data_IF_187028550129
#
_entry.id   IF_187028550129
#
_cell.length_a   1.000
_cell.length_b   1.000
_cell.length_c   1.000
_cell.angle_alpha   90.00
_cell.angle_beta   90.00
_cell.angle_gamma   90.00
#
_symmetry.space_group_name_H-M   'P 1'
#
loop_
_entity.id
_entity.type
_entity.pdbx_description
1 polymer ?
#
# COMPACT_ATOMS: atom_id res chain seq x y z
N UNK A 1 -14.55 -7.86 11.16
CA UNK A 1 -13.03 -6.86 11.10
C UNK A 1 -13.20 -6.80 12.26
N UNK A 2 -11.69 -7.51 13.00
CA UNK A 2 -11.23 -7.21 14.18
C UNK A 2 -9.72 -6.60 14.26
N UNK A 3 -9.59 -6.16 15.32
CA UNK A 3 -8.15 -5.71 15.80
C UNK A 3 -7.73 -6.33 16.06
N UNK A 4 -5.94 -6.98 15.46
CA UNK A 4 -5.09 -7.80 15.72
C UNK A 4 -5.19 -8.55 14.17
N UNK A 5 -6.31 -8.61 13.56
CA UNK A 5 -6.60 -9.48 11.95
C UNK A 5 -5.63 -8.82 11.08
N UNK A 6 -4.64 -9.96 10.89
CA UNK A 6 -3.93 -9.47 9.50
C UNK A 6 -4.80 -9.71 8.65
N UNK A 7 -4.63 -8.56 7.91
CA UNK A 7 -5.14 -8.67 6.21
C UNK A 7 -3.64 -8.67 4.87
N UNK A 8 -4.04 -9.20 3.78
CA UNK A 8 -2.60 -9.41 3.09
C UNK A 8 -3.22 -9.21 1.74
N UNK A 9 -1.98 -9.28 0.72
CA UNK A 9 -2.15 -8.17 0.02
C UNK A 9 -0.91 -8.40 -0.64
N UNK A 10 -0.97 -9.54 -2.18
CA UNK A 10 0.52 -9.24 -2.73
C UNK A 10 0.56 -9.26 -4.39
N UNK A 11 1.05 -8.35 -4.43
CA UNK A 11 1.70 -8.07 -5.88
C UNK A 11 2.49 -8.35 -6.89
N UNK A 12 3.01 -8.65 -8.15
CA UNK A 12 4.24 -8.50 -8.82
C UNK A 12 4.00 -7.54 -9.22
N UNK A 13 4.88 -6.20 -9.64
CA UNK A 13 5.06 -4.95 -10.07
C UNK A 13 5.38 -5.49 -11.46
N UNK A 14 5.03 -4.87 -12.85
CA UNK A 14 5.33 -5.45 -14.25
C UNK A 14 6.19 -3.68 -14.57
N UNK A 15 6.87 -3.74 -16.03
CA UNK A 15 7.20 -2.55 -16.35
C UNK A 15 5.75 -1.43 -16.78
N UNK A 16 4.87 -2.40 -17.40
CA UNK A 16 3.47 -1.74 -17.34
C UNK A 16 3.02 -1.28 -16.73
N UNK A 17 2.99 -1.49 -15.22
CA UNK A 17 2.00 -1.05 -14.19
C UNK A 17 3.00 0.62 -13.65
N UNK A 18 4.32 0.46 -14.42
CA UNK A 18 5.74 1.89 -13.69
C UNK A 18 4.68 2.76 -14.77
N UNK A 19 4.77 2.02 -15.97
CA UNK A 19 4.18 3.02 -17.57
C UNK A 19 3.00 3.81 -17.20
N UNK A 20 2.27 2.77 -16.62
CA UNK A 20 0.95 3.85 -16.25
C UNK A 20 0.43 4.87 -15.10
N UNK A 21 1.90 4.07 -13.93
CA UNK A 21 2.36 4.94 -12.76
C UNK A 21 2.75 6.06 -13.69
N UNK A 22 3.40 6.31 -14.30
CA UNK A 22 4.28 7.53 -14.78
C UNK A 22 2.83 8.46 -15.55
N UNK A 23 2.08 7.98 -16.21
CA UNK A 23 1.04 8.96 -16.90
C UNK A 23 0.22 9.38 -15.85
N UNK A 24 0.00 8.50 -14.78
CA UNK A 24 -1.55 9.14 -14.03
C UNK A 24 -0.93 9.97 -13.41
N UNK A 25 0.37 9.61 -12.37
CA UNK A 25 0.95 11.01 -11.53
C UNK A 25 2.05 11.83 -12.00
N UNK A 26 2.29 11.78 -13.33
CA UNK A 26 3.29 13.02 -13.92
C UNK A 26 4.86 12.29 -13.45
N UNK A 27 4.84 11.90 -12.52
CA UNK A 27 6.16 11.31 -11.60
C UNK A 27 7.24 10.47 -12.44
N UNK A 28 8.28 11.39 -13.79
CA UNK A 28 8.34 10.98 -14.91
C UNK A 28 9.73 10.98 -14.34
N UNK A 29 10.22 10.74 -13.27
CA UNK A 29 11.98 10.61 -12.48
C UNK A 29 12.69 9.59 -13.64
N UNK A 30 13.79 9.65 -14.00
CA UNK A 30 14.77 9.23 -14.44
C UNK A 30 14.94 7.39 -14.33
N UNK A 31 15.06 7.13 -13.09
CA UNK A 31 14.94 6.20 -12.91
C UNK A 31 13.47 5.43 -12.99
N UNK A 32 12.42 5.99 -12.74
CA UNK A 32 11.29 5.54 -13.11
C UNK A 32 10.81 4.95 -14.72
N UNK A 33 12.13 5.68 -16.03
CA UNK A 33 11.66 5.71 -17.12
C UNK A 33 13.17 4.56 -17.53
N UNK A 34 14.41 4.63 -17.26
CA UNK A 34 15.42 4.13 -17.86
C UNK A 34 15.88 3.18 -16.72
N UNK A 35 15.94 2.35 -16.91
CA UNK A 35 16.71 0.80 -16.07
C UNK A 35 18.00 1.45 -15.56
N UNK A 36 18.66 0.88 -14.48
CA UNK A 36 19.65 1.09 -13.94
C UNK A 36 20.57 -0.43 -14.99
N UNK A 37 22.13 0.20 -14.69
CA UNK A 37 22.78 -1.00 -15.47
C UNK A 37 22.94 -2.43 -15.18
N UNK A 38 21.80 -2.77 -14.24
CA UNK A 38 21.56 -4.51 -14.25
C UNK A 38 20.43 -4.70 -14.88
N UNK A 39 20.05 -3.34 -15.48
CA UNK A 39 18.77 -4.04 -16.30
C UNK A 39 17.17 -3.26 -15.29
N UNK A 40 17.20 -3.09 -14.13
CA UNK A 40 16.13 -3.11 -13.07
C UNK A 40 15.48 -1.35 -13.27
N UNK A 41 14.31 -1.66 -13.51
CA UNK A 41 13.84 -0.15 -13.40
C UNK A 41 12.79 -0.19 -11.76
N UNK A 42 13.08 1.19 -11.78
CA UNK A 42 12.53 0.96 -9.93
C UNK A 42 10.86 1.89 -10.07
N UNK A 43 10.06 0.98 -9.10
CA UNK A 43 8.65 1.21 -8.90
C UNK A 43 8.44 2.47 -7.86
N UNK A 44 7.78 3.40 -8.63
CA UNK A 44 7.76 4.25 -7.94
C UNK A 44 7.09 3.91 -6.30
N UNK A 45 7.68 5.03 -5.38
CA UNK A 45 7.32 4.39 -3.97
C UNK A 45 5.56 4.58 -3.37
N UNK A 46 5.01 5.41 -4.51
CA UNK A 46 3.76 5.56 -4.01
C UNK A 46 2.39 4.23 -5.10
N UNK A 47 3.67 3.93 -5.79
CA UNK A 47 2.62 2.75 -6.52
C UNK A 47 3.04 1.24 -5.87
N UNK A 48 4.12 1.14 -4.93
CA UNK A 48 4.15 0.43 -4.04
C UNK A 48 2.96 0.40 -2.87
N UNK A 49 3.08 1.89 -2.58
CA UNK A 49 1.86 2.02 -1.57
C UNK A 49 0.54 1.77 -2.04
N UNK A 50 0.05 1.27 -3.09
CA UNK A 50 -1.06 1.12 -3.67
C UNK A 50 -1.05 -0.29 -3.17
N UNK A 51 -0.39 -0.93 -2.43
CA UNK A 51 -0.85 -2.67 -1.96
C UNK A 51 -1.72 -1.72 -0.86
N UNK A 52 -1.39 -1.57 0.26
CA UNK A 52 -1.97 -1.16 1.43
C UNK A 52 -3.47 -0.41 1.02
N UNK A 53 -3.34 0.57 0.15
CA UNK A 53 -4.15 1.68 -0.39
C UNK A 53 -5.47 0.22 -1.12
N UNK A 54 -4.98 -1.06 -1.31
CA UNK A 54 -6.20 -1.84 -2.02
C UNK A 54 -6.63 -2.23 -1.41
N UNK A 55 -5.71 -2.77 -0.01
CA UNK A 55 -6.54 -3.79 1.32
C UNK A 55 -7.70 -2.25 2.00
N UNK A 56 -7.16 -1.16 2.11
CA UNK A 56 -8.50 0.25 2.40
C UNK A 56 -9.61 -0.28 1.95
N UNK A 57 -9.41 -0.16 0.53
CA UNK A 57 -10.44 -0.14 -0.33
C UNK A 57 -11.29 -0.73 -0.52
N UNK A 58 -10.58 -2.53 -0.25
CA UNK A 58 -11.56 -3.57 0.31
C UNK A 58 -12.79 -3.39 1.53
N UNK A 59 -12.53 -2.75 2.50
CA UNK A 59 -12.72 -2.29 3.51
C UNK A 59 -13.75 -0.86 3.31
N UNK A 60 -13.50 -0.09 2.40
CA UNK A 60 -14.20 1.23 2.74
C UNK A 60 -13.90 2.09 3.30
N UNK A 61 -12.86 1.62 3.54
CA UNK A 61 -11.99 2.86 4.26
C UNK A 61 -11.59 3.98 3.60
N UNK A 62 -11.81 5.33 4.18
CA UNK A 62 -11.33 6.52 3.65
C UNK A 62 -10.19 7.16 4.91
N UNK A 63 -8.94 7.02 4.17
CA UNK A 63 -8.07 7.51 4.72
C UNK A 63 -8.40 9.26 5.04
N UNK A 64 -7.60 9.50 6.29
CA UNK A 64 -7.51 11.18 6.90
C UNK A 64 -6.24 11.34 6.87
N UNK A 65 -5.10 10.26 7.40
CA UNK A 65 -3.43 10.59 7.71
C UNK A 65 -3.18 9.08 6.90
N UNK A 66 -2.17 9.23 6.24
CA UNK A 66 -1.24 8.22 5.98
C UNK A 66 0.02 8.69 5.89
N UNK A 67 0.91 7.73 6.32
CA UNK A 67 2.36 8.04 6.69
C UNK A 67 3.31 6.32 5.98
N UNK A 68 4.03 6.62 5.20
CA UNK A 68 4.88 6.11 4.84
C UNK A 68 6.10 5.72 4.57
N UNK A 69 6.94 5.16 4.91
CA UNK A 69 8.65 5.00 5.05
C UNK A 69 9.14 3.51 4.28
N UNK A 70 9.65 4.22 3.31
CA UNK A 70 10.73 3.84 2.14
C UNK A 70 11.85 2.97 2.81
N UNK A 71 12.03 1.81 3.06
CA UNK A 71 13.16 1.01 3.08
C UNK A 71 14.27 0.23 2.25
N UNK A 72 13.56 0.02 0.97
CA UNK A 72 14.24 -0.40 -0.10
C UNK A 72 13.71 -0.56 -1.15
N UNK A 73 14.16 0.31 -2.08
CA UNK A 73 13.68 0.38 -3.78
C UNK A 73 13.15 -1.12 -3.92
N UNK A 74 12.06 -0.89 -4.39
CA UNK A 74 11.53 -1.85 -5.21
C UNK A 74 11.31 -2.14 -6.92
N UNK A 75 11.49 -3.40 -7.46
CA UNK A 75 12.21 -2.86 -9.50
C UNK A 75 11.01 -3.85 -9.64
N UNK A 76 10.53 -3.72 -11.21
CA UNK A 76 9.93 -4.79 -12.27
C UNK A 76 10.33 -5.94 -11.68
N UNK A 77 9.45 -6.88 -11.75
CA UNK A 77 9.41 -8.03 -11.52
C UNK A 77 9.35 -8.70 -10.28
N UNK A 78 9.94 -7.60 -8.92
CA UNK A 78 9.08 -7.83 -7.36
C UNK A 78 8.10 -7.85 -7.12
N UNK A 79 7.61 -9.08 -6.27
CA UNK A 79 6.61 -9.40 -5.66
C UNK A 79 6.51 -9.10 -4.22
N UNK A 80 5.87 -7.74 -4.05
CA UNK A 80 5.50 -7.07 -2.86
C UNK A 80 4.23 -7.64 -1.99
N UNK A 81 4.07 -8.39 -0.81
CA UNK A 81 3.61 -8.52 0.10
C UNK A 81 3.20 -7.51 1.47
N UNK A 82 1.58 -7.45 1.28
CA UNK A 82 1.71 -6.14 2.42
C UNK A 82 1.01 -7.59 3.60
N UNK A 83 1.24 -6.66 4.68
CA UNK A 83 0.20 -7.36 5.82
C UNK A 83 -0.45 -6.22 6.70
N UNK A 84 -1.48 -5.96 6.48
CA UNK A 84 -2.08 -4.58 7.56
C UNK A 84 -2.82 -5.22 8.84
N UNK A 85 -2.21 -4.83 9.80
CA UNK A 85 -3.19 -5.07 11.27
C UNK A 85 -4.19 -3.87 11.59
N UNK A 86 -5.45 -4.25 12.07
CA UNK A 86 -6.01 -2.98 12.86
C UNK A 86 -5.44 -2.85 13.81
N UNK A 87 -5.19 -1.59 14.30
CA UNK A 87 -4.42 -1.27 15.83
C UNK A 87 -5.63 -0.69 16.69
N UNK A 88 -6.34 0.33 15.92
CA UNK A 88 -7.79 1.09 16.66
C UNK A 88 -8.71 0.87 16.03
N UNK A 89 -9.71 0.49 16.82
CA UNK A 89 -11.51 0.41 16.07
C UNK A 89 -12.29 1.00 17.06
N UNK A 90 -12.53 2.09 16.68
CA UNK A 90 -13.19 2.88 17.74
C UNK A 90 -14.91 3.04 17.11
N UNK A 91 -15.73 2.64 17.47
CA UNK A 91 -17.52 2.84 16.75
C UNK A 91 -17.77 4.09 17.74
N UNK A 92 -18.64 5.06 16.11
CA UNK A 92 -19.28 6.03 16.73
C UNK A 92 -20.55 5.78 15.79
N UNK A 93 -21.49 6.85 16.36
CA UNK A 93 -23.16 6.67 15.22
C UNK A 93 -22.62 6.47 13.98
N UNK A 94 -22.11 7.54 13.19
CA UNK A 94 -21.64 6.96 11.74
C UNK A 94 -20.75 6.42 10.54
N UNK A 95 -19.61 6.92 11.72
CA UNK A 95 -18.47 6.44 11.22
C UNK A 95 -17.88 5.39 12.44
N UNK A 96 -16.95 4.90 12.10
CA UNK A 96 -16.09 3.88 13.03
C UNK A 96 -14.72 4.54 12.32
N UNK A 97 -14.07 5.11 13.33
CA UNK A 97 -12.26 5.26 13.43
C UNK A 97 -11.85 4.07 13.28
N UNK A 98 -10.41 3.94 12.67
CA UNK A 98 -10.12 3.25 12.19
C UNK A 98 -8.39 3.35 11.98
N UNK A 99 -7.64 2.75 12.66
CA UNK A 99 -6.01 2.70 12.53
C UNK A 99 -5.59 1.47 12.02
N UNK A 100 -4.85 1.85 11.01
CA UNK A 100 -3.75 0.42 10.78
C UNK A 100 -2.66 0.36 10.45
N UNK A 101 -1.67 -0.81 10.72
CA UNK A 101 -0.40 -0.22 10.69
C UNK A 101 -0.05 -1.90 9.82
N UNK A 102 0.59 -1.25 8.72
CA UNK A 102 1.46 -2.24 7.65
C UNK A 102 2.42 -2.40 7.47
N UNK A 103 2.99 -3.33 7.06
CA UNK A 103 4.56 -3.57 6.91
C UNK A 103 4.52 -5.04 5.56
N UNK A 104 5.16 -4.23 4.45
CA UNK A 104 5.30 -4.45 2.87
C UNK A 104 7.30 -5.22 2.45
N UNK A 105 6.86 -6.45 2.24
CA UNK A 105 8.15 -7.50 2.23
C UNK A 105 8.19 -7.55 0.36
N UNK A 106 9.39 -7.67 0.26
CA UNK A 106 9.67 -8.31 -1.01
C UNK A 106 9.52 -9.99 -1.15
N UNK A 107 10.22 -10.54 -2.17
CA UNK A 107 9.86 -12.22 -2.77
C UNK A 107 11.29 -12.58 -1.05
N UNK A 108 11.83 -11.91 -1.39
CA UNK A 108 13.39 -12.20 -0.49
C UNK A 108 12.94 -12.14 0.84
N UNK A 109 11.53 -11.29 1.64
CA UNK A 109 11.22 -11.68 3.13
C UNK A 109 11.88 -9.64 3.67
N UNK A 110 12.52 -9.24 2.74
CA UNK A 110 12.75 -8.05 3.49
C UNK A 110 11.68 -6.88 3.26
N UNK A 111 11.99 -5.85 4.08
CA UNK A 111 10.80 -4.91 4.47
C UNK A 111 11.56 -3.63 3.08
N UNK A 112 10.59 -3.56 2.37
CA UNK A 112 10.29 -2.45 1.66
C UNK A 112 9.81 -1.24 1.93
N UNK A 113 8.83 -1.38 2.85
CA UNK A 113 8.04 -0.17 3.41
C UNK A 113 7.13 -0.70 4.39
N UNK A 114 7.29 0.46 5.40
CA UNK A 114 6.34 0.71 6.39
C UNK A 114 5.45 1.70 6.52
N UNK A 115 4.19 1.47 6.96
CA UNK A 115 3.54 2.85 7.31
C UNK A 115 2.23 2.63 8.14
N UNK A 116 1.76 3.56 8.48
CA UNK A 116 0.18 3.65 9.07
C UNK A 116 -0.74 4.35 8.14
N UNK A 117 -1.97 3.99 8.48
CA UNK A 117 -3.32 4.85 7.85
C UNK A 117 -4.45 5.56 9.36
N UNK A 118 -4.68 5.99 9.25
CA UNK A 118 -5.96 6.31 9.87
C UNK A 118 -6.64 7.12 9.20
N UNK A 119 -8.56 6.70 9.51
CA UNK A 119 -9.25 7.33 8.96
C UNK A 119 -10.66 6.90 9.58
N UNK A 120 -11.39 6.84 7.95
CA UNK A 120 -13.04 5.67 8.61
C UNK A 120 -13.56 4.71 7.81
N UNK A 121 -14.86 4.28 8.46
CA UNK A 121 -15.48 3.14 7.75
C UNK A 121 -16.84 3.53 8.04
N UNK A 122 -17.56 3.95 7.09
CA UNK A 122 -18.98 4.09 7.09
C UNK A 122 -19.92 2.88 7.73
N UNK A 123 -20.32 2.63 8.84
CA UNK A 123 -21.28 1.73 9.77
C UNK A 123 -21.93 1.31 8.26
N UNK A 124 -22.46 1.70 7.10
CA UNK A 124 -23.04 0.83 6.30
C UNK A 124 -22.28 0.12 5.71
N UNK A 125 -21.58 0.05 5.56
CA UNK A 125 -20.00 -0.59 5.17
C UNK A 125 -19.87 -1.89 5.62
N UNK A 126 -20.55 -2.16 6.54
CA UNK A 126 -20.15 -3.71 7.68
C UNK A 126 -21.40 -3.74 8.07
N UNK A 127 -22.46 -3.31 7.80
CA UNK A 127 -23.85 -4.14 8.31
C UNK A 127 -24.19 -5.12 6.98
N UNK A 128 -23.59 -5.06 6.40
CA UNK A 128 -23.81 -5.69 5.35
C UNK A 128 -23.91 -7.76 6.24
#
# INVERSE_FOLDING_TARGET
>A
MEISDAITWERTFTEEDIRLFNQVSGDEGIHHIMPDEQGHLMVHGLLTATIPTKIGGDMNFIAREMRFQFHRPVFAGDTVKCEAIIVEFEPGEEYINVRTEFVCRNQHGKEVMTGHAQGIVRRLSITV
#
